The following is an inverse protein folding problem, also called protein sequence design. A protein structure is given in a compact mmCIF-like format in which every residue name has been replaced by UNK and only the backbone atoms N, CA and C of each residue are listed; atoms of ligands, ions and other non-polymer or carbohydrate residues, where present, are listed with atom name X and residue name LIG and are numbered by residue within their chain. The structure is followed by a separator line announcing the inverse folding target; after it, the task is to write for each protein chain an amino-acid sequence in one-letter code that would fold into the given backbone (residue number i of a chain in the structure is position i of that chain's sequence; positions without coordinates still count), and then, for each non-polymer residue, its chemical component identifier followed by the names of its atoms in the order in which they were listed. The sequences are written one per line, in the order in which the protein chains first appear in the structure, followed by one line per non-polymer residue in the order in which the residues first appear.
data_IF_886968692891
#
_entry.id   IF_886968692891
#
_cell.length_a   1.000
_cell.length_b   1.000
_cell.length_c   1.000
_cell.angle_alpha   90.00
_cell.angle_beta   90.00
_cell.angle_gamma   90.00
#
_symmetry.space_group_name_H-M   'P 1'
#
loop_
_entity.id
_entity.type
_entity.pdbx_description
1 polymer ?
#
# COMPACT_ATOMS: atom_id res chain seq x y z
N UNK A 1 -12.02 -21.90 -1.55
CA UNK A 1 -12.33 -20.73 -2.53
C UNK A 1 -12.20 -19.50 -2.58
N UNK A 2 -11.25 -18.44 -3.45
CA UNK A 2 -10.40 -17.39 -2.88
C UNK A 2 -11.98 -16.46 -3.11
N UNK A 3 -12.69 -15.38 -2.43
CA UNK A 3 -13.53 -14.37 -2.69
C UNK A 3 -13.31 -13.50 -4.10
N UNK A 4 -13.86 -13.09 -5.24
CA UNK A 4 -13.50 -12.73 -6.20
C UNK A 4 -13.67 -11.27 -5.84
N UNK A 5 -14.22 -10.69 -4.56
CA UNK A 5 -14.32 -9.19 -4.47
C UNK A 5 -12.65 -8.52 -3.72
N UNK A 6 -12.18 -7.99 -4.67
CA UNK A 6 -11.08 -7.40 -4.21
C UNK A 6 -11.10 -6.03 -3.00
N UNK A 7 -10.54 -6.24 -2.27
CA UNK A 7 -10.45 -5.01 -1.38
C UNK A 7 -9.28 -3.84 -1.33
N UNK A 8 -9.50 -2.85 -1.24
CA UNK A 8 -8.61 -2.04 -1.21
C UNK A 8 -8.32 -2.03 0.21
N UNK A 9 -6.41 -2.08 0.43
CA UNK A 9 -6.08 -1.96 2.02
C UNK A 9 -5.01 -1.12 1.95
N UNK A 10 -4.57 -0.39 1.20
CA UNK A 10 -3.56 0.62 1.06
C UNK A 10 -4.07 2.01 -0.01
N UNK A 11 -3.99 3.35 0.46
CA UNK A 11 -4.65 4.34 -0.73
C UNK A 11 -5.77 4.66 -0.87
N UNK A 12 -6.27 4.72 -2.13
CA UNK A 12 -7.27 4.69 -2.47
C UNK A 12 -8.04 6.08 -2.29
N UNK A 13 -7.65 7.27 -2.02
CA UNK A 13 -7.94 8.42 -1.29
C UNK A 13 -7.04 9.91 -1.83
N UNK A 14 -7.03 9.30 -3.34
CA UNK A 14 -6.08 10.46 -4.24
C UNK A 14 -4.58 10.11 -3.99
N UNK A 15 -3.89 10.58 -4.28
CA UNK A 15 -2.46 11.68 -4.09
C UNK A 15 -1.97 12.44 -3.00
N UNK A 16 -1.08 11.77 -2.18
CA UNK A 16 -0.91 12.82 -0.97
C UNK A 16 -0.38 11.63 0.36
N UNK A 17 0.39 12.86 1.28
CA UNK A 17 1.25 12.75 2.48
C UNK A 17 0.43 11.93 3.58
N UNK A 18 -1.03 12.20 3.33
CA UNK A 18 -2.05 11.54 4.72
C UNK A 18 -1.60 10.15 4.98
N UNK A 19 -2.19 9.26 6.12
CA UNK A 19 -2.17 8.30 6.41
C UNK A 19 -2.78 7.04 5.65
N UNK A 20 -3.88 7.81 4.67
CA UNK A 20 -5.27 6.93 4.21
C UNK A 20 -4.18 7.39 2.43
N UNK A 21 -3.24 7.99 2.22
CA UNK A 21 -2.89 8.21 0.96
C UNK A 21 -1.64 7.88 0.60
N UNK A 22 -1.18 7.78 -1.14
CA UNK A 22 0.44 7.30 -1.25
C UNK A 22 0.48 8.48 -2.20
N UNK A 23 2.02 8.44 -2.71
CA UNK A 23 2.31 9.65 -3.53
C UNK A 23 3.70 8.67 -4.08
N UNK A 24 3.32 8.92 -5.49
CA UNK A 24 4.29 7.78 -6.56
C UNK A 24 4.73 6.61 -5.69
N UNK A 25 4.25 5.65 -5.20
CA UNK A 25 5.23 4.98 -4.61
C UNK A 25 5.63 3.80 -5.65
N UNK A 26 7.16 3.01 -5.37
CA UNK A 26 7.51 2.13 -6.33
C UNK A 26 7.70 0.50 -6.66
N UNK A 27 7.39 0.65 -5.10
CA UNK A 27 7.91 -0.88 -5.06
C UNK A 27 6.66 -1.66 -3.84
N UNK A 28 6.09 -2.76 -4.14
CA UNK A 28 5.22 -3.51 -3.15
C UNK A 28 6.16 -4.85 -2.52
N UNK A 29 5.79 -5.13 -1.63
CA UNK A 29 6.50 -6.43 -0.97
C UNK A 29 5.39 -7.12 0.03
N UNK A 30 5.49 -8.06 -0.11
CA UNK A 30 4.57 -9.35 1.14
C UNK A 30 5.51 -9.73 1.55
N UNK A 31 5.65 -9.63 2.52
CA UNK A 31 6.22 -10.59 4.53
C UNK A 31 5.01 -10.96 4.56
N UNK A 32 5.57 -12.60 3.97
CA UNK A 32 5.07 -13.58 4.55
C UNK A 32 5.08 -14.00 5.85
N UNK A 33 5.95 -13.96 6.71
CA UNK A 33 6.63 -14.09 8.30
C UNK A 33 5.30 -12.91 8.81
N UNK A 34 5.15 -11.75 8.55
CA UNK A 34 4.23 -11.26 9.12
C UNK A 34 3.01 -10.92 9.27
N UNK A 35 2.73 -11.06 7.93
CA UNK A 35 1.27 -11.18 6.70
C UNK A 35 1.18 -9.59 6.72
N UNK A 36 2.28 -8.84 6.58
CA UNK A 36 2.13 -7.16 6.18
C UNK A 36 2.36 -7.16 4.87
N UNK A 37 1.98 -5.56 4.51
CA UNK A 37 1.92 -5.10 3.24
C UNK A 37 2.72 -4.16 3.23
N UNK A 38 4.25 -3.92 2.45
CA UNK A 38 4.78 -2.92 2.79
C UNK A 38 4.93 -2.11 0.88
N UNK A 39 4.94 -0.89 1.44
CA UNK A 39 4.86 -0.37 0.46
C UNK A 39 6.10 0.89 0.12
N UNK A 40 6.79 1.12 -1.00
CA UNK A 40 8.24 2.02 -0.89
C UNK A 40 7.20 3.12 -1.37
N UNK A 41 7.14 4.30 -0.52
CA UNK A 41 6.05 5.22 -0.85
C UNK A 41 6.82 6.64 -1.21
N UNK A 42 7.63 6.65 -2.31
CA UNK A 42 9.16 7.17 -2.92
C UNK A 42 8.86 8.83 -2.60
N UNK A 43 7.75 9.61 -2.95
CA UNK A 43 7.50 11.23 -2.70
C UNK A 43 7.27 11.14 -1.41
N UNK A 44 6.51 10.21 -0.45
CA UNK A 44 6.30 10.47 0.85
C UNK A 44 7.51 10.34 1.57
N UNK A 45 8.19 9.82 1.24
CA UNK A 45 9.99 9.55 1.41
C UNK A 45 9.24 8.19 3.08
N UNK A 46 9.03 7.30 2.92
CA UNK A 46 8.34 6.19 3.70
C UNK A 46 8.23 5.11 2.99
N UNK A 47 8.46 3.85 3.77
CA UNK A 47 8.27 2.36 3.74
C UNK A 47 6.71 2.06 4.75
#
# INVERSE_FOLDING_TARGET
MGDTNGQVVAGGNGQGNRLDQLDHPTDVLIDKETDSLIICDRDNRRV
#
